data_IF_924690086312
#
_entry.id   IF_924690086312
#
_cell.length_a   1.000
_cell.length_b   1.000
_cell.length_c   1.000
_cell.angle_alpha   90.00
_cell.angle_beta   90.00
_cell.angle_gamma   90.00
#
_symmetry.space_group_name_H-M   'P 1'
#
loop_
_entity.id
_entity.type
_entity.pdbx_description
1 polymer ?
#
# COMPACT_ATOMS: atom_id res chain seq x y z
N UNK A 1 -3.16 1.52 36.32
CA UNK A 1 -3.38 0.98 34.89
C UNK A 1 -3.97 -0.39 35.36
N UNK A 2 -4.73 -0.40 34.38
CA UNK A 2 -5.57 -1.44 34.13
C UNK A 2 -4.45 -3.24 33.59
N UNK A 3 -4.93 -3.69 33.69
CA UNK A 3 -3.85 -4.88 33.15
C UNK A 3 -4.74 -6.30 32.87
N UNK A 4 -4.47 -7.48 32.00
CA UNK A 4 -5.02 -8.40 32.39
C UNK A 4 -3.99 -9.69 31.51
N UNK A 5 -4.09 -10.67 32.78
CA UNK A 5 -2.91 -11.72 32.37
C UNK A 5 -3.45 -13.05 31.83
N UNK A 6 -3.83 -13.34 30.75
CA UNK A 6 -3.90 -14.33 30.08
C UNK A 6 -3.78 -16.36 30.59
N UNK A 7 -2.84 -16.30 31.45
CA UNK A 7 -2.12 -17.63 32.47
C UNK A 7 -1.21 -17.17 33.40
N UNK A 8 -0.53 -17.98 34.09
CA UNK A 8 0.55 -18.09 34.72
C UNK A 8 1.52 -18.36 34.52
N UNK A 9 2.12 -18.30 32.87
CA UNK A 9 3.17 -18.46 32.40
C UNK A 9 3.91 -17.52 32.33
N UNK A 10 5.49 -17.49 32.29
CA UNK A 10 6.56 -16.48 31.88
C UNK A 10 5.71 -15.45 30.43
N UNK A 11 5.65 -13.88 30.74
CA UNK A 11 4.86 -13.58 29.62
C UNK A 11 6.31 -13.10 28.60
N UNK A 12 6.16 -13.41 27.41
CA UNK A 12 6.20 -13.18 26.69
C UNK A 12 5.89 -12.32 25.38
N UNK A 13 4.42 -12.16 25.38
CA UNK A 13 3.81 -11.22 24.65
C UNK A 13 2.85 -10.13 25.40
N UNK A 14 3.18 -8.95 24.81
CA UNK A 14 2.64 -7.81 25.14
C UNK A 14 1.54 -7.42 24.27
N UNK A 15 0.67 -6.88 24.80
CA UNK A 15 -0.66 -5.98 24.14
C UNK A 15 -0.86 -4.95 24.87
N UNK A 16 -0.24 -3.50 24.00
CA UNK A 16 -0.40 -2.34 24.69
C UNK A 16 -1.71 -1.62 23.96
N UNK A 17 -2.66 -1.40 24.64
CA UNK A 17 -4.16 -1.02 24.67
C UNK A 17 -5.01 0.00 25.13
N UNK A 18 -5.41 0.92 24.96
CA UNK A 18 -6.69 1.89 25.30
C UNK A 18 -7.51 1.11 26.67
N UNK A 19 -7.26 1.42 28.10
CA UNK A 19 -7.88 1.05 29.21
C UNK A 19 -9.40 0.85 28.92
N UNK A 20 -9.83 1.61 28.43
CA UNK A 20 -11.44 1.34 27.79
C UNK A 20 -11.53 0.33 26.97
N UNK A 21 -10.59 -0.21 26.44
CA UNK A 21 -10.67 -1.08 24.90
C UNK A 21 -10.00 -2.73 26.22
N UNK A 22 -10.09 -3.06 27.20
CA UNK A 22 -9.56 -3.49 27.86
C UNK A 22 -10.87 -4.73 28.59
N UNK A 23 -11.40 -5.55 27.34
CA UNK A 23 -12.53 -6.23 27.71
C UNK A 23 -12.11 -7.76 28.02
N UNK A 24 -12.49 -9.01 28.80
CA UNK A 24 -11.59 -10.43 28.68
C UNK A 24 -12.12 -10.77 27.09
N UNK A 25 -13.38 -10.56 26.92
CA UNK A 25 -14.35 -11.62 25.59
C UNK A 25 -13.63 -10.82 24.33
N UNK A 26 -13.93 -9.73 24.30
CA UNK A 26 -13.25 -9.16 22.90
C UNK A 26 -11.56 -9.06 22.26
N UNK A 27 -11.14 -9.02 23.91
CA UNK A 27 -9.36 -9.10 23.55
C UNK A 27 -9.21 -10.70 23.27
N UNK A 28 -10.00 -11.93 23.97
CA UNK A 28 -9.80 -13.26 23.21
C UNK A 28 -10.07 -13.17 21.72
N UNK A 29 -11.39 -12.67 21.47
CA UNK A 29 -11.79 -13.21 20.21
C UNK A 29 -10.86 -12.20 19.13
N UNK A 30 -10.62 -11.07 19.24
CA UNK A 30 -9.69 -10.36 18.46
C UNK A 30 -8.26 -10.68 17.98
N UNK A 31 -7.58 -10.94 19.07
CA UNK A 31 -5.92 -10.77 19.47
C UNK A 31 -5.91 -12.52 20.21
N UNK A 32 -6.22 -12.88 21.15
CA UNK A 32 -5.62 -14.05 21.82
C UNK A 32 -6.04 -15.08 21.59
N UNK A 33 -6.92 -15.58 20.71
CA UNK A 33 -7.64 -16.89 20.26
C UNK A 33 -6.95 -16.79 19.04
N UNK A 34 -6.69 -15.54 18.16
CA UNK A 34 -5.79 -15.72 16.57
C UNK A 34 -4.35 -15.66 17.22
N UNK A 35 -4.01 -14.98 18.03
CA UNK A 35 -2.34 -15.34 18.72
C UNK A 35 -1.98 -17.09 18.71
N UNK A 36 -3.41 -17.58 19.49
CA UNK A 36 -2.99 -18.98 19.76
C UNK A 36 -3.20 -19.81 18.75
N UNK A 37 -3.96 -19.70 17.45
CA UNK A 37 -4.07 -20.61 16.26
C UNK A 37 -2.92 -20.20 15.41
N UNK A 38 -1.62 -19.73 15.64
CA UNK A 38 -0.78 -19.47 15.25
C UNK A 38 0.77 -19.33 15.96
N UNK A 39 0.29 -20.35 17.37
CA UNK A 39 1.24 -21.03 17.80
C UNK A 39 1.83 -20.24 19.18
N UNK A 40 1.08 -19.24 19.20
CA UNK A 40 1.74 -18.66 20.90
C UNK A 40 0.70 -19.19 21.58
N UNK A 41 1.56 -19.14 22.85
CA UNK A 41 0.78 -20.21 24.05
C UNK A 41 0.31 -18.70 24.71
N UNK A 42 -1.41 -18.73 25.41
CA UNK A 42 -2.38 -17.66 25.57
C UNK A 42 -1.51 -17.56 27.26
N UNK A 43 -0.86 -18.34 27.83
CA UNK A 43 -0.90 -18.09 29.08
C UNK A 43 0.36 -17.44 29.46
N UNK A 44 1.24 -17.19 27.98
CA UNK A 44 2.40 -16.24 28.54
C UNK A 44 1.84 -14.63 27.62
N UNK A 45 0.73 -14.51 27.36
CA UNK A 45 -0.09 -12.98 26.98
C UNK A 45 0.09 -12.24 28.11
N UNK A 46 0.45 -11.21 28.08
CA UNK A 46 -0.34 -10.18 29.04
C UNK A 46 -0.75 -8.66 28.25
N UNK A 47 -1.88 -7.90 28.71
CA UNK A 47 -2.03 -6.75 27.75
C UNK A 47 -2.61 -5.79 29.13
N UNK A 48 -1.78 -4.47 28.88
CA UNK A 48 -1.49 -3.36 29.46
C UNK A 48 -2.28 -2.23 28.96
N UNK A 49 -3.31 -1.23 29.68
CA UNK A 49 -3.67 -0.29 29.31
C UNK A 49 -2.96 1.16 29.13
N UNK A 50 -3.17 1.55 28.24
CA UNK A 50 -2.55 3.07 27.58
C UNK A 50 -3.24 4.08 28.49
N UNK A 51 -2.50 5.19 28.92
CA UNK A 51 -2.84 5.92 29.39
C UNK A 51 -3.23 7.19 28.49
N UNK A 52 -4.93 6.98 28.32
CA UNK A 52 -5.19 8.26 28.10
C UNK A 52 -6.23 9.56 29.15
N UNK A 53 -6.10 10.54 28.67
CA UNK A 53 -7.34 11.48 29.34
C UNK A 53 -7.96 12.07 28.24
N UNK A 54 -9.40 11.90 28.42
CA UNK A 54 -10.58 12.43 27.75
C UNK A 54 -10.12 11.99 26.32
N UNK A 55 -9.90 11.02 26.00
CA UNK A 55 -9.91 10.17 24.75
C UNK A 55 -8.45 11.26 23.98
N UNK A 56 -7.57 11.95 24.61
CA UNK A 56 -6.57 12.65 24.18
C UNK A 56 -5.02 12.09 25.05
N UNK A 57 -4.03 12.34 24.80
CA UNK A 57 -2.94 12.00 25.49
C UNK A 57 -1.95 13.31 24.94
N UNK A 58 -1.21 13.58 25.96
CA UNK A 58 -0.45 14.51 25.80
C UNK A 58 1.00 14.19 25.57
N UNK A 59 1.82 14.40 24.21
CA UNK A 59 3.17 13.40 23.81
C UNK A 59 3.99 13.05 24.80
N UNK A 60 4.18 14.42 26.10
CA UNK A 60 5.14 14.20 27.20
C UNK A 60 4.73 13.33 28.07
N UNK A 61 3.70 13.31 28.31
CA UNK A 61 3.22 12.21 29.44
C UNK A 61 2.95 10.94 28.76
N UNK A 62 2.26 10.76 27.34
CA UNK A 62 2.35 9.40 27.09
C UNK A 62 3.81 8.63 26.71
N UNK A 63 4.84 9.23 26.56
CA UNK A 63 6.43 9.14 26.45
C UNK A 63 6.79 8.39 27.88
N UNK A 64 6.28 9.03 28.42
CA UNK A 64 6.69 9.37 30.25
C UNK A 64 6.00 7.77 30.64
N UNK A 65 5.16 7.89 30.24
CA UNK A 65 4.46 6.75 30.73
C UNK A 65 5.18 5.42 29.84
N UNK A 66 4.71 5.39 28.64
CA UNK A 66 5.79 4.30 27.92
C UNK A 66 7.32 4.15 28.58
N UNK A 67 7.72 4.93 28.91
CA UNK A 67 9.07 4.68 29.52
C UNK A 67 9.26 3.64 31.03
N UNK A 68 7.97 4.36 31.57
CA UNK A 68 7.68 4.04 32.90
C UNK A 68 7.30 2.17 32.77
N UNK A 69 6.45 2.41 31.85
CA UNK A 69 5.50 0.65 31.56
C UNK A 69 6.80 0.09 30.79
N UNK A 70 7.79 0.36 29.91
CA UNK A 70 8.89 -0.61 29.36
C UNK A 70 9.66 -0.80 30.21
N UNK A 71 10.25 0.21 31.45
CA UNK A 71 11.36 0.06 32.43
C UNK A 71 10.70 -1.11 33.36
N UNK A 72 9.58 -1.38 33.31
CA UNK A 72 9.20 -2.53 34.27
C UNK A 72 8.60 -4.01 33.35
N UNK A 73 8.76 -4.11 32.43
CA UNK A 73 9.03 -5.07 31.26
C UNK A 73 9.96 -5.75 31.05
N UNK A 74 11.08 -5.03 30.93
CA UNK A 74 12.46 -5.44 30.75
C UNK A 74 13.00 -5.59 31.59
N UNK A 75 12.64 -6.10 33.23
CA UNK A 75 12.72 -6.85 34.19
C UNK A 75 12.20 -8.21 34.54
N UNK A 76 11.01 -8.42 33.30
CA UNK A 76 10.56 -9.64 33.16
C UNK A 76 11.60 -10.69 32.19
N UNK A 77 12.53 -10.14 31.61
CA UNK A 77 13.31 -10.63 30.93
C UNK A 77 13.43 -12.00 30.17
N UNK A 78 11.68 -12.06 29.83
CA UNK A 78 10.91 -13.24 29.08
C UNK A 78 10.49 -13.22 27.99
N UNK A 79 10.05 -11.03 28.00
CA UNK A 79 9.17 -10.77 26.61
C UNK A 79 10.13 -10.35 25.65
N UNK A 80 9.70 -11.13 24.55
CA UNK A 80 10.56 -10.72 23.03
C UNK A 80 9.23 -10.15 21.90
N UNK A 81 7.93 -9.82 22.50
CA UNK A 81 7.07 -9.64 21.35
C UNK A 81 5.82 -8.24 21.90
N UNK A 82 6.03 -7.26 21.25
CA UNK A 82 5.31 -6.01 21.57
C UNK A 82 4.16 -5.59 20.66
N UNK A 83 2.81 -6.20 20.54
CA UNK A 83 1.88 -5.43 20.23
C UNK A 83 1.21 -4.24 20.23
N UNK A 84 1.13 -3.44 19.66
CA UNK A 84 0.61 -1.76 20.02
C UNK A 84 -0.93 -1.56 19.08
N UNK A 85 -1.70 -1.73 19.94
CA UNK A 85 -3.24 -1.60 19.39
C UNK A 85 -3.09 0.19 19.43
N UNK A 86 -2.37 1.47 19.02
CA UNK A 86 -2.21 2.13 19.01
C UNK A 86 -1.61 3.24 18.20
N UNK A 87 -1.83 4.02 17.44
CA UNK A 87 -0.99 4.40 16.78
C UNK A 87 -0.14 5.47 17.01
N UNK A 88 -0.49 6.34 18.24
CA UNK A 88 0.30 7.75 19.10
C UNK A 88 1.67 6.81 19.75
N UNK A 89 1.60 5.70 20.74
CA UNK A 89 2.19 5.13 21.10
C UNK A 89 3.24 4.19 20.09
N UNK A 90 2.72 3.71 19.50
CA UNK A 90 3.21 2.76 18.48
C UNK A 90 4.60 4.16 17.57
N UNK A 91 4.32 5.08 16.90
CA UNK A 91 4.97 6.38 16.77
C UNK A 91 6.25 6.27 17.81
N UNK A 92 5.81 7.05 18.96
CA UNK A 92 7.02 7.27 20.23
C UNK A 92 7.59 5.81 19.93
N UNK A 93 7.09 4.38 20.07
CA UNK A 93 7.75 3.57 20.52
C UNK A 93 8.95 3.44 19.20
N UNK A 94 8.85 3.09 17.84
CA UNK A 94 9.22 3.04 16.81
C UNK A 94 9.99 4.34 16.27
N UNK A 95 9.85 6.00 16.52
CA UNK A 95 10.19 6.72 16.17
C UNK A 95 9.23 7.26 14.40
N UNK A 96 8.64 6.00 14.05
CA UNK A 96 7.71 6.21 12.77
C UNK A 96 6.97 7.14 13.34
N UNK A 97 7.46 8.41 12.03
CA UNK A 97 6.27 9.57 11.53
C UNK A 97 4.89 9.03 10.54
N UNK A 98 4.99 8.31 10.11
CA UNK A 98 3.87 7.78 9.09
C UNK A 98 3.52 6.60 9.42
N UNK A 99 2.82 5.84 9.88
CA UNK A 99 2.32 4.62 10.69
C UNK A 99 1.46 3.39 9.56
N UNK A 100 0.81 4.66 8.53
CA UNK A 100 -0.20 4.00 7.57
C UNK A 100 0.62 2.06 6.56
N UNK A 101 1.96 2.52 6.32
CA UNK A 101 2.76 1.74 5.85
C UNK A 101 3.43 0.52 7.12
N UNK A 102 2.67 0.69 8.04
CA UNK A 102 3.58 -0.23 9.70
C UNK A 102 2.45 -1.43 9.74
N UNK A 103 1.52 -1.95 9.32
CA UNK A 103 0.76 -2.88 9.25
C UNK A 103 1.20 -4.04 8.37
N UNK A 104 1.32 -5.00 9.23
CA UNK A 104 1.96 -6.31 8.61
C UNK A 104 3.57 -6.11 8.69
N UNK A 105 4.27 -5.60 9.22
CA UNK A 105 5.87 -5.22 9.56
C UNK A 105 5.74 -5.31 10.66
N UNK A 106 7.29 -6.08 10.90
CA UNK A 106 7.69 -5.97 12.66
C UNK A 106 8.69 -4.92 12.70
N UNK A 107 8.92 -4.08 13.78
CA UNK A 107 9.64 -2.87 13.85
C UNK A 107 10.39 -3.53 15.43
N UNK A 108 11.74 -2.78 15.59
CA UNK A 108 12.61 -2.72 16.31
C UNK A 108 12.26 -1.34 17.25
N UNK A 109 11.56 -1.36 18.58
CA UNK A 109 11.93 -0.05 19.64
C UNK A 109 12.80 0.64 19.00
N UNK A 110 12.76 1.85 19.53
CA UNK A 110 14.09 2.68 19.85
C UNK A 110 13.56 3.52 20.79
N UNK A 111 13.99 2.45 21.61
CA UNK A 111 14.23 3.11 22.94
C UNK A 111 15.68 2.41 23.39
N UNK A 112 16.59 2.44 24.13
CA UNK A 112 17.79 2.09 24.96
C UNK A 112 17.27 1.59 25.63
N UNK A 113 18.10 0.40 25.09
CA UNK A 113 17.54 -1.12 26.08
C UNK A 113 16.78 -2.05 25.89
N UNK A 114 16.23 -1.39 24.31
CA UNK A 114 15.00 -2.65 24.09
C UNK A 114 14.68 -3.29 22.61
N UNK A 115 15.91 -2.81 21.99
CA UNK A 115 16.43 -3.12 20.57
C UNK A 115 16.33 -4.73 20.77
N UNK A 116 15.87 -5.56 21.19
CA UNK A 116 16.03 -6.94 21.35
C UNK A 116 14.15 -7.36 20.98
N UNK A 117 13.08 -6.01 21.29
CA UNK A 117 11.85 -6.64 21.39
C UNK A 117 11.56 -6.70 20.08
N UNK A 118 10.31 -7.11 19.45
CA UNK A 118 10.04 -7.12 18.36
C UNK A 118 8.50 -6.43 18.54
N UNK A 119 8.56 -5.37 17.68
CA UNK A 119 6.97 -4.46 17.96
C UNK A 119 5.86 -4.69 16.76
N UNK A 120 5.41 -4.33 16.62
CA UNK A 120 4.11 -4.68 15.82
C UNK A 120 2.87 -3.53 15.69
N UNK A 121 2.44 -2.78 14.60
CA UNK A 121 1.06 -1.94 15.10
C UNK A 121 -0.24 -2.58 14.68
N UNK A 122 -0.82 -2.91 15.17
CA UNK A 122 -2.68 -3.29 15.19
C UNK A 122 -3.29 -2.86 15.26
N UNK A 123 -4.45 -2.26 13.96
CA UNK A 123 -5.74 -1.53 14.89
C UNK A 123 -6.10 -1.88 15.55
N UNK A 124 -7.08 -0.93 17.00
CA UNK A 124 -7.82 -1.50 18.48
C UNK A 124 -8.67 -2.22 17.74
N UNK A 125 -9.49 -2.76 18.07
CA UNK A 125 -10.80 -3.98 17.64
C UNK A 125 -11.68 -2.92 17.70
N UNK A 126 -12.23 -1.52 18.22
CA UNK A 126 -13.04 -1.25 18.82
C UNK A 126 -13.68 0.31 17.42
N UNK A 127 -12.27 0.24 16.47
CA UNK A 127 -12.25 0.80 14.66
C UNK A 127 -12.68 -0.19 14.42
N UNK A 128 -13.25 -1.22 14.34
CA UNK A 128 -13.95 -2.52 13.26
C UNK A 128 -15.12 -2.21 13.48
N UNK A 129 -15.88 -0.90 14.34
CA UNK A 129 -17.69 -0.77 14.34
C UNK A 129 -17.38 0.23 13.03
N UNK A 130 -15.99 0.88 12.80
CA UNK A 130 -16.16 2.47 12.02
C UNK A 130 -16.04 1.26 10.57
N UNK A 131 -14.73 0.60 10.50
CA UNK A 131 -14.14 0.05 9.31
C UNK A 131 -13.66 -1.26 9.50
N UNK A 132 -14.88 -2.14 9.19
CA UNK A 132 -14.52 -3.32 9.19
C UNK A 132 -13.07 -3.99 8.49
N UNK A 133 -13.00 -3.38 7.80
CA UNK A 133 -11.53 -3.99 6.88
C UNK A 133 -10.22 -3.36 8.09
N UNK A 134 -10.29 -3.22 8.91
CA UNK A 134 -9.49 -3.50 9.77
C UNK A 134 -9.11 -4.32 10.64
N UNK A 135 -9.73 -5.73 9.92
CA UNK A 135 -9.61 -7.05 10.54
C UNK A 135 -9.05 -7.69 10.23
N UNK A 136 -8.35 -7.01 8.58
CA UNK A 136 -7.62 -7.35 7.97
C UNK A 136 -6.26 -6.88 8.27
N UNK A 137 -5.96 -5.99 8.57
CA UNK A 137 -4.98 -5.03 9.62
C UNK A 137 -4.28 -5.63 10.91
N UNK A 138 -5.36 -6.35 11.66
CA UNK A 138 -5.43 -6.60 12.66
C UNK A 138 -4.44 -7.99 12.26
N UNK A 139 -5.29 -9.38 11.60
CA UNK A 139 -4.68 -10.52 11.40
C UNK A 139 -3.15 -10.43 10.71
N UNK A 140 -2.82 -9.72 9.76
CA UNK A 140 -1.51 -9.63 9.61
C UNK A 140 -0.13 -9.19 10.45
N UNK A 141 -0.64 -8.18 11.51
CA UNK A 141 0.13 -7.58 12.32
C UNK A 141 0.09 -9.12 13.71
N UNK A 142 -0.70 -10.07 13.61
CA UNK A 142 -0.70 -10.68 14.83
C UNK A 142 0.24 -11.81 13.96
N UNK A 143 -0.23 -11.99 12.14
CA UNK A 143 0.71 -12.83 11.53
C UNK A 143 2.35 -12.46 11.59
N UNK A 144 2.76 -11.31 11.48
CA UNK A 144 3.90 -10.34 11.32
C UNK A 144 4.56 -11.26 13.01
N UNK A 145 4.02 -11.14 14.14
CA UNK A 145 4.38 -10.70 15.11
C UNK A 145 5.21 -12.19 15.77
N UNK A 146 4.56 -13.47 14.84
CA UNK A 146 4.53 -14.80 15.32
C UNK A 146 5.63 -14.96 14.32
N UNK A 147 6.48 -13.93 13.69
CA UNK A 147 7.76 -14.61 12.67
C UNK A 147 7.27 -15.86 11.43
N UNK A 148 5.68 -15.89 11.66
CA UNK A 148 5.36 -16.67 10.29
C UNK A 148 5.45 -15.73 8.76
N UNK A 149 6.83 -16.24 7.74
CA UNK A 149 6.97 -15.91 6.96
C UNK A 149 6.19 -16.28 6.32
N UNK A 150 5.22 -14.67 5.21
CA UNK A 150 4.19 -15.19 3.87
C UNK A 150 5.25 -16.14 3.35
N UNK A 151 4.84 -17.44 2.34
CA UNK A 151 5.51 -17.40 1.50
C UNK A 151 5.56 -16.67 0.06
N UNK A 152 6.61 -16.85 -0.30
CA UNK A 152 6.86 -16.11 -1.59
C UNK A 152 5.93 -15.91 -2.71
N UNK A 153 5.52 -15.21 -2.99
CA UNK A 153 3.97 -15.04 -3.86
C UNK A 153 4.21 -15.52 -5.44
N UNK A 154 5.74 -14.94 -5.33
CA UNK A 154 6.48 -15.38 -6.98
C UNK A 154 6.92 -16.66 -6.97
N UNK A 155 6.23 -17.82 -7.55
CA UNK A 155 7.08 -18.88 -7.81
C UNK A 155 7.54 -19.04 -8.92
N UNK A 156 7.26 -18.38 -10.41
CA UNK A 156 8.20 -18.67 -11.36
C UNK A 156 8.19 -17.07 -12.00
N UNK A 157 9.11 -16.72 -11.99
CA UNK A 157 9.34 -15.20 -12.62
C UNK A 157 10.53 -14.96 -13.79
N UNK A 158 10.80 -14.13 -14.99
CA UNK A 158 11.49 -13.81 -15.57
C UNK A 158 11.58 -12.55 -15.40
N UNK A 159 12.73 -12.15 -15.44
CA UNK A 159 13.48 -10.66 -15.18
C UNK A 159 14.04 -10.34 -16.88
N UNK A 160 13.56 -9.70 -17.90
CA UNK A 160 14.20 -9.49 -18.99
C UNK A 160 15.08 -7.94 -19.23
N UNK A 161 15.94 -7.83 -19.69
CA UNK A 161 16.48 -6.90 -19.87
C UNK A 161 16.79 -6.57 -21.45
N UNK A 162 17.18 -8.23 -22.17
CA UNK A 162 17.46 -8.35 -23.77
C UNK A 162 16.03 -8.12 -24.71
N UNK A 163 16.17 -7.18 -25.72
CA UNK A 163 15.37 -7.34 -26.63
C UNK A 163 14.76 -8.70 -27.03
N UNK A 164 15.87 -9.51 -27.85
CA UNK A 164 15.41 -10.76 -28.31
C UNK A 164 14.69 -11.84 -27.77
N UNK A 165 14.91 -11.36 -26.46
CA UNK A 165 14.17 -12.09 -24.64
C UNK A 165 13.08 -11.88 -24.68
N UNK A 166 12.25 -10.43 -24.64
CA UNK A 166 11.34 -9.52 -24.57
C UNK A 166 10.44 -9.76 -25.58
N UNK A 167 11.12 -10.04 -27.20
CA UNK A 167 10.22 -10.20 -28.10
C UNK A 167 9.89 -11.97 -28.18
N UNK A 168 10.68 -12.57 -27.40
CA UNK A 168 10.50 -14.37 -27.49
C UNK A 168 8.98 -14.56 -26.78
N UNK A 169 9.36 -13.89 -25.55
CA UNK A 169 8.33 -13.59 -24.63
C UNK A 169 7.27 -13.07 -24.79
N UNK A 170 6.75 -11.86 -25.11
CA UNK A 170 5.18 -11.37 -25.85
C UNK A 170 5.06 -12.16 -26.72
N UNK A 171 5.57 -12.55 -27.75
CA UNK A 171 4.97 -13.53 -28.31
C UNK A 171 4.45 -14.74 -28.29
N UNK A 172 5.16 -15.20 -26.92
CA UNK A 172 4.84 -16.66 -26.19
C UNK A 172 3.20 -15.91 -25.44
N UNK A 173 3.25 -14.93 -24.56
CA UNK A 173 2.19 -14.49 -24.54
C UNK A 173 0.84 -14.32 -25.27
N UNK A 174 1.29 -13.84 -26.42
CA UNK A 174 -0.21 -13.52 -27.16
C UNK A 174 -0.95 -14.95 -27.72
N UNK A 175 0.02 -16.19 -27.68
CA UNK A 175 -0.85 -17.49 -27.99
C UNK A 175 -0.77 -18.55 -26.37
N UNK A 176 -0.52 -17.81 -25.45
CA UNK A 176 -0.39 -18.55 -24.46
C UNK A 176 -1.29 -18.20 -23.25
N UNK A 177 -1.80 -16.95 -23.74
CA UNK A 177 -2.56 -16.20 -22.44
C UNK A 177 -4.07 -15.87 -22.70
N UNK A 178 -5.06 -16.16 -22.09
CA UNK A 178 -6.34 -15.69 -22.43
C UNK A 178 -6.83 -14.39 -21.21
N UNK A 179 -5.69 -14.15 -20.95
CA UNK A 179 -6.06 -13.08 -19.73
C UNK A 179 -4.16 -12.60 -18.89
N UNK A 180 -4.28 -11.21 -19.01
CA UNK A 180 -2.88 -10.58 -18.26
C UNK A 180 -3.66 -9.63 -17.10
N UNK A 181 -2.70 -9.28 -15.94
CA UNK A 181 -2.40 -8.73 -15.48
C UNK A 181 -1.78 -7.75 -15.67
N UNK A 182 -1.46 -6.28 -16.10
CA UNK A 182 -0.42 -5.65 -16.46
C UNK A 182 0.03 -4.42 -15.61
N UNK A 183 0.86 -4.59 -15.10
CA UNK A 183 1.67 -2.94 -14.39
C UNK A 183 2.91 -2.23 -14.96
N UNK A 184 2.59 -0.87 -14.99
CA UNK A 184 3.75 -0.08 -15.76
C UNK A 184 4.57 0.72 -14.52
N UNK A 185 6.20 0.75 -14.23
CA UNK A 185 6.92 1.79 -13.91
C UNK A 185 7.56 3.15 -14.72
N UNK A 186 6.87 3.95 -14.11
CA UNK A 186 7.31 5.20 -15.07
C UNK A 186 8.29 5.95 -14.50
N UNK A 187 8.70 7.52 -15.31
CA UNK A 187 9.64 8.34 -14.16
C UNK A 187 8.90 9.62 -13.17
N UNK A 188 7.73 9.32 -13.80
CA UNK A 188 6.85 10.20 -12.40
C UNK A 188 5.35 10.25 -12.78
N UNK A 189 4.61 10.65 -12.62
CA UNK A 189 3.20 11.00 -12.77
C UNK A 189 2.24 11.82 -13.54
N UNK A 190 3.16 12.78 -14.32
CA UNK A 190 3.20 13.71 -15.28
C UNK A 190 2.86 12.83 -16.59
N UNK A 191 2.00 13.23 -18.04
CA UNK A 191 1.89 12.43 -19.44
C UNK A 191 3.26 12.49 -19.87
N UNK A 192 4.05 13.40 -19.69
CA UNK A 192 5.80 13.12 -20.52
C UNK A 192 6.87 12.32 -19.81
N UNK A 193 6.14 11.39 -18.73
CA UNK A 193 6.89 10.65 -18.11
C UNK A 193 7.39 9.41 -18.99
N UNK A 194 8.38 8.95 -19.05
CA UNK A 194 9.17 7.76 -19.68
C UNK A 194 8.30 6.04 -19.45
N UNK A 195 8.16 5.50 -19.95
CA UNK A 195 8.15 3.90 -19.40
C UNK A 195 9.49 3.35 -18.65
N UNK A 196 9.59 2.93 -17.67
CA UNK A 196 10.57 2.11 -17.58
C UNK A 196 10.70 0.60 -17.37
N UNK A 197 10.30 0.23 -16.86
CA UNK A 197 9.30 -1.20 -17.11
C UNK A 197 7.64 -1.79 -17.04
N UNK A 198 7.68 -2.43 -17.46
CA UNK A 198 6.46 -3.16 -17.35
C UNK A 198 6.44 -4.57 -17.30
N UNK A 199 5.34 -5.02 -16.18
CA UNK A 199 5.11 -6.58 -15.81
C UNK A 199 3.95 -6.91 -16.37
N UNK A 200 3.98 -8.44 -16.66
CA UNK A 200 3.00 -9.29 -16.75
C UNK A 200 2.79 -10.30 -16.11
N UNK A 201 1.25 -10.82 -15.54
CA UNK A 201 0.94 -12.32 -15.16
C UNK A 201 -0.10 -12.82 -15.52
N UNK A 202 -0.08 -14.04 -15.60
CA UNK A 202 -0.89 -15.10 -15.66
C UNK A 202 -1.81 -15.27 -14.76
N UNK A 203 -1.24 -15.24 -14.22
CA UNK A 203 -1.74 -15.98 -12.27
C UNK A 203 -1.66 -15.28 -11.50
N UNK A 204 -1.92 -15.56 -10.14
CA UNK A 204 -1.59 -15.03 -8.93
C UNK A 204 -0.06 -15.06 -8.34
N UNK A 205 0.60 -16.08 -9.28
CA UNK A 205 1.90 -16.74 -8.73
C UNK A 205 3.02 -16.27 -9.60
N UNK A 206 2.79 -16.74 -10.77
CA UNK A 206 3.40 -16.93 -12.10
C UNK A 206 3.26 -15.54 -13.60
N UNK A 207 4.86 -14.89 -13.46
CA UNK A 207 4.85 -13.73 -14.18
C UNK A 207 6.10 -13.44 -14.73
N UNK A 208 5.71 -12.12 -15.60
CA UNK A 208 7.27 -11.58 -15.89
C UNK A 208 7.53 -9.98 -16.04
N UNK A 209 8.83 -9.87 -15.79
CA UNK A 209 8.54 -7.93 -15.91
C UNK A 209 9.82 -7.96 -16.92
N UNK A 210 9.69 -6.63 -17.86
CA UNK A 210 10.62 -6.23 -18.60
C UNK A 210 11.29 -4.77 -18.56
N UNK A 211 11.98 -4.49 -18.10
CA UNK A 211 13.09 -3.36 -18.25
C UNK A 211 12.80 -2.47 -19.83
N UNK A 212 12.29 -1.47 -19.78
CA UNK A 212 12.01 -1.15 -21.27
C UNK A 212 13.32 0.06 -21.61
N UNK A 213 14.67 0.32 -20.86
CA UNK A 213 15.35 0.87 -21.68
C UNK A 213 16.41 0.74 -22.71
N UNK A 214 16.17 -0.59 -23.19
CA UNK A 214 16.75 -1.35 -24.55
C UNK A 214 15.83 -1.85 -25.45
N UNK A 215 14.75 -1.43 -24.83
CA UNK A 215 13.73 -2.53 -25.57
C UNK A 215 13.31 -1.37 -26.68
N UNK A 216 12.81 -2.32 -27.97
CA UNK A 216 12.30 -0.87 -28.92
C UNK A 216 10.71 -1.34 -28.62
N UNK A 217 9.63 -0.55 -28.32
CA UNK A 217 9.11 0.04 -28.09
C UNK A 217 8.11 -0.19 -29.28
N UNK A 218 8.13 -0.23 -30.50
CA UNK A 218 7.40 -0.87 -31.35
C UNK A 218 6.73 -2.07 -31.57
N UNK A 219 7.69 -2.88 -30.33
CA UNK A 219 7.30 -4.58 -30.47
C UNK A 219 5.97 -4.18 -29.33
N UNK A 220 6.49 -3.57 -28.02
CA UNK A 220 5.16 -3.34 -27.45
C UNK A 220 3.81 -3.14 -26.99
N UNK A 221 3.93 -2.12 -28.54
CA UNK A 221 2.89 -1.22 -29.68
C UNK A 221 2.50 -2.63 -30.23
N UNK A 222 3.08 -3.34 -31.06
CA UNK A 222 2.84 -4.40 -31.74
C UNK A 222 2.19 -5.33 -30.85
N UNK A 223 2.50 -6.05 -29.85
CA UNK A 223 2.14 -6.85 -29.19
C UNK A 223 0.54 -6.58 -28.36
N UNK A 224 0.94 -5.30 -27.83
CA UNK A 224 -0.81 -4.39 -27.41
C UNK A 224 -2.04 -4.66 -28.63
N UNK A 225 -1.70 -4.50 -29.86
CA UNK A 225 -2.32 -4.12 -30.65
C UNK A 225 -2.87 -5.31 -31.32
N UNK A 226 -2.20 -6.96 -30.98
CA UNK A 226 -1.65 -8.66 -31.78
C UNK A 226 -2.80 -8.92 -30.54
N UNK A 227 -2.61 -8.59 -29.22
CA UNK A 227 -3.41 -9.01 -28.22
C UNK A 227 -4.58 -8.99 -27.66
N UNK A 228 -5.67 -10.18 -28.31
CA UNK A 228 -6.74 -10.60 -28.12
C UNK A 228 -7.18 -11.18 -26.91
N UNK A 229 -6.44 -11.39 -25.55
CA UNK A 229 -6.62 -11.25 -24.05
C UNK A 229 -7.70 -10.73 -23.40
N UNK A 230 -7.67 -10.49 -22.40
CA UNK A 230 -8.13 -9.76 -21.17
C UNK A 230 -6.95 -8.89 -20.78
N UNK A 231 -6.67 -7.26 -20.75
CA UNK A 231 -6.08 -6.83 -20.35
C UNK A 231 -6.48 -6.15 -19.20
N UNK A 232 -5.80 -6.62 -17.43
CA UNK A 232 -6.13 -6.47 -16.46
C UNK A 232 -5.50 -5.43 -16.00
N UNK A 233 -5.38 -4.21 -14.97
CA UNK A 233 -5.24 -3.00 -14.93
C UNK A 233 -5.26 -3.22 -12.50
N UNK A 234 -4.94 -2.34 -12.36
CA UNK A 234 -5.17 -1.50 -11.22
C UNK A 234 -5.53 -0.31 -11.20
N UNK A 235 -6.36 0.45 -11.20
CA UNK A 235 -6.16 1.80 -12.14
C UNK A 235 -6.03 1.74 -13.34
N UNK A 236 -6.59 1.39 -14.61
CA UNK A 236 -6.20 1.67 -15.56
C UNK A 236 -5.94 3.02 -16.39
N UNK A 237 -6.64 3.95 -15.75
CA UNK A 237 -6.36 5.24 -16.34
C UNK A 237 -5.26 5.58 -16.66
N UNK A 238 -4.16 4.84 -14.98
CA UNK A 238 -2.86 5.47 -15.18
C UNK A 238 -1.70 4.83 -16.35
N UNK A 239 -2.28 3.18 -16.45
CA UNK A 239 -1.35 3.09 -16.97
C UNK A 239 -1.85 2.98 -18.64
N UNK A 240 -2.87 2.85 -18.88
CA UNK A 240 -3.40 2.75 -20.34
C UNK A 240 -3.38 4.37 -20.70
N UNK A 241 -3.11 5.66 -20.16
CA UNK A 241 -2.89 6.85 -20.49
C UNK A 241 -1.16 6.89 -20.67
N UNK A 242 -0.42 6.14 -20.14
CA UNK A 242 1.07 6.41 -20.39
C UNK A 242 1.57 5.25 -21.71
N UNK A 243 0.82 4.17 -21.51
CA UNK A 243 1.08 3.63 -22.60
C UNK A 243 0.71 3.97 -23.86
N UNK A 244 -0.45 4.73 -24.15
CA UNK A 244 -1.02 5.40 -24.87
C UNK A 244 -0.35 6.15 -25.76
N UNK A 245 0.21 7.08 -25.28
CA UNK A 245 0.84 8.39 -24.94
C UNK A 245 2.68 8.18 -25.10
N UNK A 246 2.93 7.15 -25.15
CA UNK A 246 4.43 7.06 -25.41
C UNK A 246 4.16 5.91 -26.41
N UNK A 247 3.36 4.82 -26.80
CA UNK A 247 3.68 4.39 -28.04
C UNK A 247 2.67 4.09 -29.34
N UNK A 248 1.86 5.08 -28.72
CA UNK A 248 1.26 5.33 -29.96
C UNK A 248 1.03 6.59 -30.55
N UNK A 249 1.31 6.76 -31.85
CA UNK A 249 0.99 8.62 -32.92
C UNK A 249 0.22 9.10 -32.82
N UNK A 250 -1.24 7.81 -32.98
CA UNK A 250 -2.50 8.40 -32.43
C UNK A 250 -3.19 8.11 -31.62
N UNK A 251 -3.78 9.08 -30.19
CA UNK A 251 -4.89 8.41 -29.69
C UNK A 251 -6.00 7.78 -29.69
N UNK A 252 -6.75 7.91 -31.01
CA UNK A 252 -7.31 6.87 -31.50
C UNK A 252 -7.31 5.44 -30.97
N UNK A 253 -6.30 5.33 -31.77
CA UNK A 253 -5.63 4.19 -32.34
C UNK A 253 -5.27 3.52 -30.92
N UNK A 254 -4.86 4.02 -30.16
CA UNK A 254 -4.25 3.64 -28.45
C UNK A 254 -5.51 3.88 -27.74
N UNK A 255 -6.70 4.19 -28.46
CA UNK A 255 -7.81 4.16 -27.24
C UNK A 255 -8.73 3.06 -27.49
N UNK A 256 -8.61 2.72 -29.19
CA UNK A 256 -9.34 1.31 -29.79
C UNK A 256 -8.56 0.32 -28.98
N UNK A 257 -7.11 0.19 -29.19
CA UNK A 257 -6.57 -0.87 -28.62
C UNK A 257 -6.98 -1.42 -27.11
N UNK A 258 -6.99 -0.24 -25.99
CA UNK A 258 -7.52 -0.63 -24.98
C UNK A 258 -8.47 0.05 -24.49
N UNK A 259 -10.08 -0.75 -25.76
CA UNK A 259 -11.34 -0.30 -25.03
C UNK A 259 -11.78 -1.63 -24.10
N UNK A 260 -11.33 -2.29 -24.16
CA UNK A 260 -11.84 -3.41 -23.66
C UNK A 260 -10.77 -4.25 -22.18
N UNK A 261 -10.64 -2.97 -21.75
CA UNK A 261 -9.20 -3.30 -20.56
C UNK A 261 -10.75 -3.35 -19.44
N UNK A 262 -10.07 -4.30 -17.89
CA UNK A 262 -10.52 -4.68 -17.39
C UNK A 262 -10.02 -3.65 -16.03
N UNK A 263 -9.99 -3.27 -14.70
CA UNK A 263 -9.69 -2.68 -13.81
C UNK A 263 -10.60 -3.13 -12.36
N UNK A 264 -9.39 -3.68 -11.69
CA UNK A 264 -9.50 -4.07 -10.32
C UNK A 264 -9.61 -3.30 -9.15
N UNK A 265 -9.18 -1.81 -9.51
CA UNK A 265 -9.92 -1.31 -8.52
C UNK A 265 -11.45 -0.60 -8.32
N UNK A 266 -11.87 -0.69 -10.05
CA UNK A 266 -13.15 -0.56 -9.96
C UNK A 266 -14.15 -1.53 -9.25
N UNK A 267 -13.54 -2.80 -9.59
CA UNK A 267 -13.93 -4.18 -9.09
C UNK A 267 -14.27 -3.89 -7.52
N UNK A 268 -12.52 -3.19 -6.94
CA UNK A 268 -13.09 -3.48 -5.51
C UNK A 268 -13.63 -2.00 -5.23
N UNK A 269 -13.61 -0.98 -5.88
CA UNK A 269 -15.05 0.01 -5.67
C UNK A 269 -16.18 -0.55 -5.41
N UNK A 270 -16.50 -1.58 -6.50
CA UNK A 270 -18.42 -2.07 -6.29
C UNK A 270 -18.73 -2.72 -5.35
N UNK A 271 -17.43 -3.64 -4.83
CA UNK A 271 -17.16 -4.75 -3.55
C UNK A 271 -17.27 -4.61 -2.69
N UNK A 272 -16.69 -3.30 -2.17
CA UNK A 272 -16.66 -2.63 -0.87
C UNK A 272 -18.05 -2.18 -0.62
N UNK A 273 -18.72 -1.38 -1.22
CA UNK A 273 -19.65 -0.48 -1.44
C UNK A 273 -19.42 0.75 -0.61
N UNK A 274 -18.69 1.34 -1.47
CA UNK A 274 -17.55 2.42 -1.03
C UNK A 274 -18.27 3.27 -0.16
N UNK A 275 -18.59 3.45 1.13
CA UNK A 275 -18.31 4.39 1.83
C UNK A 275 -17.18 5.31 1.74
N UNK A 276 -16.84 6.87 2.17
CA UNK A 276 -15.64 7.35 1.68
C UNK A 276 -14.34 6.84 2.43
N UNK A 277 -14.37 6.12 3.03
CA UNK A 277 -13.19 5.42 3.96
C UNK A 277 -13.16 4.09 3.23
N UNK A 278 -13.35 3.45 2.35
CA UNK A 278 -12.66 2.32 1.57
C UNK A 278 -11.64 2.14 0.66
N UNK A 279 -10.74 1.79 1.11
CA UNK A 279 -8.98 1.95 0.54
C UNK A 279 -9.22 1.32 -0.55
N UNK A 280 -9.11 1.87 -1.90
CA UNK A 280 -9.06 1.33 -3.21
C UNK A 280 -7.50 0.92 -3.73
N UNK A 281 -6.47 1.23 -2.73
CA UNK A 281 -5.05 0.89 -3.41
C UNK A 281 -4.78 -0.56 -3.20
N UNK A 282 -4.22 -0.72 -4.25
CA UNK A 282 -3.85 -2.15 -4.77
C UNK A 282 -2.74 -2.82 -3.27
N UNK A 283 -2.20 -2.02 -2.41
CA UNK A 283 -1.33 -2.97 -1.69
C UNK A 283 -2.27 -3.37 -0.55
N UNK A 284 -2.98 -2.05 0.41
CA UNK A 284 -4.29 -2.05 1.20
C UNK A 284 -5.28 -3.32 0.86
N UNK A 285 -5.22 -3.89 -0.29
CA UNK A 285 -6.49 -4.71 -1.10
C UNK A 285 -5.58 -5.92 -0.87
N UNK A 286 -4.29 -6.29 -1.25
CA UNK A 286 -3.41 -7.30 -1.54
C UNK A 286 -2.64 -8.00 0.02
N UNK A 287 -2.71 -6.95 0.60
CA UNK A 287 -2.20 -7.18 2.43
C UNK A 287 -2.21 -8.80 2.64
N UNK A 288 -3.23 -9.57 2.36
CA UNK A 288 -3.65 -10.57 3.20
C UNK A 288 -2.83 -11.62 2.23
N UNK A 289 -2.47 -11.31 0.34
CA UNK A 289 -2.10 -12.48 0.05
C UNK A 289 -0.29 -11.98 -0.48
N UNK A 290 -0.11 -10.96 -0.54
CA UNK A 290 1.05 -10.28 -0.93
C UNK A 290 2.05 -9.84 0.75
N UNK A 291 1.36 -9.38 1.81
CA UNK A 291 1.82 -8.86 2.93
C UNK A 291 2.18 -7.44 2.41
N UNK A 292 2.73 -6.60 3.58
CA UNK A 292 3.51 -5.38 2.97
C UNK A 292 4.63 -5.28 2.61
N UNK A 293 4.75 -5.48 1.17
CA UNK A 293 5.80 -5.81 0.16
C UNK A 293 5.93 -4.67 -0.20
N UNK A 294 4.85 -3.35 -0.14
CA UNK A 294 5.43 -1.87 -0.33
C UNK A 294 6.10 -0.94 0.49
N UNK A 295 7.57 -1.03 0.49
CA UNK A 295 8.22 0.14 0.74
C UNK A 295 7.78 1.38 -0.08
N UNK A 296 7.58 2.55 0.27
CA UNK A 296 7.03 3.66 -0.35
C UNK A 296 8.19 4.20 -1.48
N UNK A 297 8.26 3.52 -2.95
CA UNK A 297 8.92 3.23 -3.74
C UNK A 297 8.74 4.84 -3.82
N UNK A 298 9.17 6.17 -3.80
CA UNK A 298 8.79 7.72 -4.26
C UNK A 298 9.54 7.62 -5.20
N UNK A 299 10.19 6.71 -5.68
CA UNK A 299 11.12 7.25 -7.27
C UNK A 299 11.05 6.09 -7.62
N UNK A 300 10.56 5.34 -8.67
CA UNK A 300 10.93 3.85 -9.54
C UNK A 300 12.29 4.06 -9.96
N UNK A 301 13.12 5.03 -10.49
CA UNK A 301 13.80 5.10 -11.33
C UNK A 301 15.01 5.75 -10.47
N UNK A 302 14.96 5.61 -9.41
CA UNK A 302 15.82 5.58 -8.10
C UNK A 302 16.42 3.96 -7.36
N UNK A 303 15.70 3.00 -8.07
CA UNK A 303 15.60 1.04 -7.93
C UNK A 303 16.76 0.90 -8.82
N UNK A 304 17.29 -0.32 -8.23
CA UNK A 304 18.44 -0.97 -9.45
C UNK A 304 17.62 -2.00 -9.95
N UNK A 305 17.62 -2.30 -11.14
CA UNK A 305 16.59 -2.63 -12.12
C UNK A 305 16.32 -3.75 -11.30
N UNK A 306 16.86 -4.52 -10.58
CA UNK A 306 16.27 -6.20 -10.01
C UNK A 306 15.13 -5.73 -9.32
N UNK A 307 15.20 -4.72 -8.20
CA UNK A 307 14.50 -4.39 -7.08
C UNK A 307 13.16 -3.86 -8.14
N UNK A 308 13.43 -2.90 -8.97
CA UNK A 308 12.48 -2.51 -9.89
C UNK A 308 11.48 -3.57 -10.23
N UNK A 309 12.18 -4.73 -11.07
CA UNK A 309 11.44 -5.35 -11.74
C UNK A 309 10.71 -6.11 -10.98
N UNK A 310 11.65 -7.06 -9.55
CA UNK A 310 10.84 -7.54 -8.77
C UNK A 310 9.36 -7.06 -8.46
N UNK A 311 9.42 -5.42 -7.90
CA UNK A 311 8.57 -4.80 -7.59
C UNK A 311 7.42 -4.90 -8.45
N UNK A 312 7.54 -4.50 -9.58
CA UNK A 312 6.39 -4.02 -11.06
C UNK A 312 6.06 -5.73 -10.87
N UNK A 313 6.51 -6.68 -10.82
CA UNK A 313 5.78 -8.46 -11.02
C UNK A 313 4.83 -8.39 -9.87
N UNK A 314 5.31 -8.21 -8.15
CA UNK A 314 4.34 -7.91 -7.24
C UNK A 314 3.78 -7.14 -6.98
N UNK A 315 3.27 -6.25 -8.14
CA UNK A 315 2.29 -4.99 -8.13
C UNK A 315 1.20 -6.36 -9.27
N UNK A 316 1.83 -6.73 -10.49
CA UNK A 316 1.09 -7.30 -11.40
C UNK A 316 -0.03 -8.89 -10.67
N UNK A 317 1.11 -9.64 -9.51
CA UNK A 317 0.66 -10.69 -9.54
C UNK A 317 -0.55 -10.40 -7.83
N UNK A 318 -0.37 -9.31 -7.22
CA UNK A 318 -1.19 -8.58 -6.48
C UNK A 318 -2.51 -7.88 -6.95
N UNK A 319 -2.38 -7.49 -8.54
CA UNK A 319 -3.63 -7.37 -9.29
C UNK A 319 -4.23 -8.34 -9.79
N UNK A 320 -3.63 -9.39 -9.97
CA UNK A 320 -4.39 -10.60 -9.99
C UNK A 320 -5.31 -11.33 -9.03
N UNK A 321 -4.28 -11.16 -7.70
CA UNK A 321 -5.55 -11.86 -6.91
C UNK A 321 -6.59 -10.56 -6.46
N UNK A 322 -6.26 -9.31 -6.44
CA UNK A 322 -7.87 -8.39 -6.27
C UNK A 322 -8.66 -8.58 -7.27
N UNK A 323 -8.12 -8.50 -8.23
CA UNK A 323 -8.83 -8.33 -9.74
C UNK A 323 -10.11 -9.90 -9.29
N UNK A 324 -9.44 -11.12 -9.16
CA UNK A 324 -10.67 -12.30 -8.71
C UNK A 324 -11.12 -12.47 -7.81
N UNK A 325 -10.20 -12.31 -6.42
CA UNK A 325 -10.92 -11.49 -4.97
C UNK A 325 -12.62 -10.85 -5.27
N UNK A 326 -12.77 -9.70 -5.85
CA UNK A 326 -13.46 -8.72 -6.12
C UNK A 326 -14.29 -8.79 -7.12
N UNK A 327 -14.13 -9.17 -8.30
CA UNK A 327 -14.97 -9.86 -9.25
C UNK A 327 -15.60 -10.82 -8.68
N UNK A 328 -15.53 -11.73 -7.91
CA UNK A 328 -16.17 -12.53 -7.79
C UNK A 328 -17.56 -11.93 -6.48
N UNK A 329 -17.19 -11.17 -6.04
CA UNK A 329 -17.87 -10.49 -4.80
C UNK A 329 -18.85 -9.73 -5.52
N UNK A 330 -18.07 -8.77 -6.66
CA UNK A 330 -19.04 -7.98 -7.63
C UNK A 330 -20.08 -8.97 -8.20
N UNK A 331 -19.30 -10.32 -8.65
CA UNK A 331 -20.68 -11.44 -9.52
C UNK A 331 -21.84 -11.98 -8.37
N UNK A 332 -21.24 -11.79 -7.29
CA UNK A 332 -22.58 -12.22 -6.24
C UNK A 332 -22.97 -12.02 -5.53
N UNK A 333 -23.14 -10.14 -6.10
CA UNK A 333 -23.91 -9.10 -6.01
C UNK A 333 -25.16 -8.45 -6.64
N UNK A 334 -24.60 -9.26 -7.77
CA UNK A 334 -25.73 -8.87 -8.99
C UNK A 334 -24.87 -7.45 -9.79
N UNK A 335 -23.52 -7.46 -9.52
CA UNK A 335 -22.88 -5.93 -9.61
C UNK A 335 -22.49 -5.62 -11.19
N UNK A 336 -22.41 -6.78 -11.56
CA UNK A 336 -21.63 -6.74 -12.91
C UNK A 336 -22.22 -6.63 -13.89
N UNK A 337 -23.50 -6.02 -14.39
CA UNK A 337 -24.53 -5.32 -15.10
C UNK A 337 -23.60 -3.58 -14.99
N UNK A 338 -23.93 -3.03 -13.69
CA UNK A 338 -23.68 -1.76 -14.00
C UNK A 338 -21.99 -1.78 -14.47
N UNK A 339 -20.75 -2.94 -14.01
CA UNK A 339 -19.29 -2.40 -14.48
C UNK A 339 -19.14 -2.43 -15.75
N UNK A 340 -19.57 -3.59 -16.31
CA UNK A 340 -20.11 -4.26 -17.50
C UNK A 340 -20.54 -2.51 -18.81
N UNK A 341 -21.82 -2.01 -18.27
CA UNK A 341 -22.42 -1.10 -18.81
C UNK A 341 -21.99 0.15 -18.36
N UNK A 342 -21.56 0.65 -17.60
CA UNK A 342 -21.04 2.04 -16.66
C UNK A 342 -19.65 2.22 -16.78
N UNK A 343 -19.19 1.13 -15.59
CA UNK A 343 -17.84 1.39 -15.21
C UNK A 343 -16.41 1.60 -16.38
N UNK A 344 -16.52 -0.01 -16.93
CA UNK A 344 -15.88 -0.04 -17.86
C UNK A 344 -15.67 0.69 -18.94
N UNK A 345 -16.87 1.33 -19.52
CA UNK A 345 -16.98 1.72 -20.86
C UNK A 345 -16.61 3.38 -20.72
N UNK A 346 -16.98 3.83 -19.06
CA UNK A 346 -16.33 5.18 -19.09
C UNK A 346 -14.28 5.37 -18.75
N UNK A 347 -14.24 4.14 -18.84
CA UNK A 347 -12.55 4.29 -19.00
C UNK A 347 -11.89 4.71 -19.76
N UNK A 348 -12.81 4.22 -21.18
CA UNK A 348 -12.19 4.84 -22.55
C UNK A 348 -12.48 6.61 -22.63
N UNK A 349 -14.16 6.42 -22.01
CA UNK A 349 -14.12 8.26 -22.20
C UNK A 349 -12.73 9.43 -21.41
N UNK A 350 -12.70 8.49 -20.42
CA UNK A 350 -11.95 9.04 -19.05
C UNK A 350 -10.58 9.33 -19.83
N UNK A 351 -10.19 8.26 -20.28
CA UNK A 351 -8.88 8.22 -21.19
C UNK A 351 -8.79 9.16 -22.53
N UNK A 352 -9.41 9.50 -23.13
CA UNK A 352 -9.84 10.35 -24.13
C UNK A 352 -10.05 11.52 -23.60
N UNK A 353 -10.79 11.79 -22.64
CA UNK A 353 -10.76 13.27 -21.65
C UNK A 353 -8.80 13.82 -21.42
N UNK A 354 -8.47 12.88 -20.33
CA UNK A 354 -6.93 13.32 -19.70
C UNK A 354 -5.74 13.58 -20.89
N UNK A 355 -6.00 12.66 -22.39
CA UNK A 355 -5.29 12.77 -23.36
C UNK A 355 -5.56 14.01 -24.28
N UNK A 356 -6.39 14.38 -24.08
CA UNK A 356 -6.80 15.81 -24.97
C UNK A 356 -6.82 16.94 -23.84
N UNK A 357 -6.66 16.58 -22.49
CA UNK A 357 -6.18 18.18 -21.91
C UNK A 357 -7.52 18.89 -22.14
N UNK A 358 -6.58 19.97 -21.26
CA UNK A 358 -7.87 21.70 -21.49
C UNK A 358 -6.79 22.49 -22.04
N UNK A 359 -7.18 23.30 -22.79
CA UNK A 359 -6.72 24.56 -23.16
C UNK A 359 -6.34 25.25 -22.52
N UNK A 360 -4.96 25.65 -22.22
CA UNK A 360 -4.62 26.65 -21.44
C UNK A 360 -4.24 28.07 -22.08
N UNK A 361 -4.73 29.22 -21.77
CA UNK A 361 -3.66 30.54 -22.34
C UNK A 361 -2.95 30.81 -21.42
N UNK A 362 -1.73 30.58 -22.42
CA UNK A 362 -0.68 30.46 -21.66
C UNK A 362 0.42 32.11 -21.47
N UNK A 363 -0.56 32.97 -21.99
CA UNK A 363 -0.29 34.42 -21.68
C UNK A 363 -0.38 34.40 -19.86
N UNK A 364 -1.93 33.77 -19.63
CA UNK A 364 -2.81 34.04 -18.02
C UNK A 364 -1.91 33.32 -17.52
N UNK A 365 -1.57 31.92 -17.69
CA UNK A 365 -0.76 31.35 -17.33
C UNK A 365 0.73 31.93 -16.55
N UNK A 366 1.57 32.44 -17.57
CA UNK A 366 2.86 33.32 -17.44
C UNK A 366 2.43 34.51 -16.24
N UNK A 367 1.56 34.81 -16.33
CA UNK A 367 1.21 35.88 -15.52
C UNK A 367 0.60 35.56 -14.02
N UNK A 368 0.05 34.51 -13.67
CA UNK A 368 0.22 33.76 -12.77
C UNK A 368 0.70 33.33 -12.04
N UNK A 369 1.90 32.69 -12.78
CA UNK A 369 2.97 31.91 -12.87
C UNK A 369 3.85 32.88 -11.56
N UNK A 370 4.41 34.57 -12.57
CA UNK A 370 4.50 35.28 -11.42
C UNK A 370 4.16 35.99 -10.73
N UNK A 371 2.99 36.05 -10.73
CA UNK A 371 2.67 36.46 -9.45
C UNK A 371 2.36 35.96 -7.89
N UNK A 372 2.32 34.28 -8.29
CA UNK A 372 2.64 32.95 -7.36
C UNK A 372 3.97 32.74 -6.74
N UNK A 373 4.94 33.50 -8.10
CA UNK A 373 6.17 33.71 -7.32
C UNK A 373 6.44 34.78 -6.55
N UNK A 374 6.17 35.90 -6.88
CA UNK A 374 5.95 37.24 -6.14
C UNK A 374 5.88 36.76 -4.73
N UNK A 375 4.66 35.97 -4.67
CA UNK A 375 3.46 36.15 -3.08
C UNK A 375 4.72 34.85 -2.38
N UNK A 376 5.16 33.82 -3.15
CA UNK A 376 5.77 32.98 -2.13
C UNK A 376 7.06 33.44 -1.93
N UNK A 377 7.97 34.54 -2.84
CA UNK A 377 9.07 35.00 -2.24
C UNK A 377 9.09 35.87 -1.20
N UNK A 378 7.85 36.90 -1.21
CA UNK A 378 7.64 37.66 0.16
C UNK A 378 6.98 37.17 1.43
N UNK A 379 6.02 35.65 1.01
CA UNK A 379 6.37 34.79 2.13
C UNK A 379 7.18 34.46 2.91
N UNK A 380 8.07 34.15 2.10
CA UNK A 380 9.51 33.75 2.59
C UNK A 380 10.25 34.67 3.31
N UNK A 381 10.85 35.47 3.13
CA UNK A 381 11.11 36.80 3.40
C UNK A 381 10.34 37.22 4.77
N UNK A 382 9.31 37.27 4.56
CA UNK A 382 8.53 37.70 6.02
C UNK A 382 9.06 36.43 7.40
N UNK A 383 8.37 34.84 6.66
CA UNK A 383 8.89 33.77 7.56
C UNK A 383 10.50 33.90 8.24
N UNK A 384 11.08 34.23 7.49
CA UNK A 384 12.82 34.81 7.66
C UNK A 384 13.22 35.70 8.79
N UNK A 385 12.44 36.80 8.48
CA UNK A 385 12.50 37.83 9.09
C UNK A 385 11.84 37.56 10.89
N UNK A 386 10.32 36.86 10.86
CA UNK A 386 9.94 36.58 11.78
C UNK A 386 10.66 35.38 12.78
N UNK A 387 11.74 34.38 12.21
CA UNK A 387 12.65 33.51 12.83
C UNK A 387 13.59 34.26 13.40
N UNK A 388 14.44 35.23 12.48
CA UNK A 388 15.48 36.47 13.08
C UNK A 388 14.78 37.15 14.30
N UNK A 389 14.05 37.73 14.44
CA UNK A 389 13.04 38.33 15.30
C UNK A 389 12.98 37.12 16.74
N UNK A 390 12.47 35.91 16.66
CA UNK A 390 12.82 35.10 17.26
C UNK A 390 13.67 34.50 17.84
N UNK A 391 14.74 34.70 17.36
CA UNK A 391 16.06 34.22 17.98
C UNK A 391 16.91 35.44 18.41
N UNK A 392 16.36 36.66 18.18
CA UNK A 392 16.91 38.08 18.72
C UNK A 392 15.98 37.94 20.28
N UNK A 393 14.84 37.37 20.52
CA UNK A 393 14.20 37.24 21.86
C UNK A 393 14.21 36.25 22.59
N UNK A 394 15.30 35.06 22.59
CA UNK A 394 15.82 33.88 22.98
C UNK A 394 16.83 34.56 24.28
N UNK A 395 17.57 35.59 24.00
CA UNK A 395 18.28 35.75 24.71
C UNK A 395 18.58 36.24 26.02
#
# INVERSE_FOLDING_TARGET
>A
MKNIHFGNGDITTLILIKEDAIIQSDLLKYYINPLENKGLDKNNIAVYGLLYEDSKVKAELGKAYLRMLLSKIIKLKTVENIIVADTSYFKWLTKKTKVTDCYGETFTPKFDGYEKFKAVLVPNYKALFYNPNNQELITEGLTAITGFKKPNIIHSAQYVTDEKEACKLLNYLLVSTNALTIDIETTGLHLGSKLISIAFAWDKHNGVAIHLDSINQDILKRFFIDYEGIMIFHNALFDCKHLIHNLFSSVQEGLNTFENVEDSMLYTYLAKNSTTEAKLDLKSNALEFAGNYGVNVKDASALSVDVLLEYNLKDCLATWYVYNKYKAIVKKHNLLEPYTTIFQPSIKVLLKMMLTGLPLDNTKVLEVEKELTETMIKNKEIDENLLCIVSKINI
#
